data_IF_198775442852
#
_entry.id   IF_198775442852
#
_cell.length_a   1.000
_cell.length_b   1.000
_cell.length_c   1.000
_cell.angle_alpha   90.00
_cell.angle_beta   90.00
_cell.angle_gamma   90.00
#
_symmetry.space_group_name_H-M   'P 1'
#
loop_
_entity.id
_entity.type
_entity.pdbx_description
1 polymer ?
#
# COMPACT_ATOMS: atom_id res chain seq x y z
N UNK A 1 16.00 -7.97 42.03
CA UNK A 1 15.00 -8.92 41.64
C UNK A 1 15.52 -8.13 39.92
N UNK A 2 15.82 -8.39 39.13
CA UNK A 2 16.12 -7.71 37.99
C UNK A 2 15.29 -8.66 36.78
N UNK A 3 14.57 -8.23 36.22
CA UNK A 3 13.70 -8.96 34.96
C UNK A 3 14.24 -7.28 33.60
N UNK A 4 15.17 -7.10 33.14
CA UNK A 4 15.03 -6.45 31.80
C UNK A 4 14.50 -7.39 30.72
N UNK A 5 13.79 -6.72 29.86
CA UNK A 5 13.70 -7.38 28.93
C UNK A 5 14.54 -7.84 27.91
N UNK A 6 15.04 -8.85 27.79
CA UNK A 6 15.76 -9.29 27.04
C UNK A 6 15.17 -8.95 25.48
N UNK A 7 15.48 -8.14 24.88
CA UNK A 7 15.55 -7.95 23.05
C UNK A 7 16.34 -9.06 22.63
N UNK A 8 14.96 -10.03 22.45
CA UNK A 8 15.11 -11.01 21.64
C UNK A 8 15.71 -11.11 20.63
N UNK A 9 16.70 -11.95 20.45
CA UNK A 9 17.68 -11.84 18.98
C UNK A 9 16.56 -12.15 18.44
N UNK A 10 16.39 -11.42 17.23
CA UNK A 10 16.15 -11.30 15.85
C UNK A 10 16.79 -11.66 15.12
N UNK A 11 16.53 -13.03 14.53
CA UNK A 11 17.29 -14.12 13.21
C UNK A 11 17.32 -12.80 11.76
N UNK A 12 18.44 -12.35 11.89
CA UNK A 12 18.19 -11.35 10.52
C UNK A 12 18.03 -11.98 9.10
N UNK A 13 19.21 -13.63 9.30
CA UNK A 13 18.81 -14.64 8.07
C UNK A 13 17.55 -14.81 7.85
N UNK A 14 16.42 -15.54 8.63
CA UNK A 14 15.62 -15.79 9.10
C UNK A 14 14.28 -14.96 8.36
N UNK A 15 14.35 -13.33 8.76
CA UNK A 15 13.79 -12.45 8.49
C UNK A 15 14.14 -12.30 7.01
N UNK A 16 15.31 -12.23 6.52
CA UNK A 16 15.66 -11.78 4.75
C UNK A 16 14.90 -12.54 4.04
N UNK A 17 15.13 -13.81 4.99
CA UNK A 17 14.74 -15.40 3.50
C UNK A 17 12.88 -15.37 3.03
N UNK A 18 12.17 -14.92 4.95
CA UNK A 18 10.84 -14.76 4.44
C UNK A 18 10.99 -13.73 3.78
N UNK A 19 11.42 -12.73 4.01
CA UNK A 19 11.17 -11.61 2.88
C UNK A 19 11.32 -11.39 2.05
N UNK A 20 12.25 -12.62 1.41
CA UNK A 20 12.68 -12.70 0.21
C UNK A 20 11.76 -13.24 -0.73
N UNK A 21 10.85 -14.39 -0.03
CA UNK A 21 10.33 -15.07 -0.47
C UNK A 21 8.66 -14.45 -0.41
N UNK A 22 8.09 -13.54 -0.02
CA UNK A 22 7.41 -12.27 -0.35
C UNK A 22 7.41 -11.49 -1.50
N UNK A 23 8.75 -11.33 -2.03
CA UNK A 23 8.92 -10.21 -3.20
C UNK A 23 8.63 -10.86 -4.74
N UNK A 24 8.23 -12.44 -4.83
CA UNK A 24 7.99 -13.17 -6.23
C UNK A 24 6.37 -13.43 -6.03
N UNK A 25 5.93 -12.54 -5.53
CA UNK A 25 4.39 -12.72 -5.87
C UNK A 25 3.32 -11.98 -6.57
N UNK A 26 3.33 -11.96 -7.44
CA UNK A 26 2.69 -10.93 -8.67
C UNK A 26 1.19 -10.88 -7.63
N UNK A 27 0.62 -10.10 -8.22
CA UNK A 27 -1.06 -9.55 -7.50
C UNK A 27 -1.32 -8.77 -8.70
N UNK A 28 -2.87 -9.40 -9.09
CA UNK A 28 -3.55 -8.93 -10.48
C UNK A 28 -3.48 -7.63 -9.90
N UNK A 29 -3.69 -6.56 -10.44
CA UNK A 29 -4.44 -5.30 -10.04
C UNK A 29 -6.25 -5.36 -9.64
N UNK A 30 -6.45 -4.13 -8.88
CA UNK A 30 -8.09 -4.48 -8.40
C UNK A 30 -8.85 -3.87 -10.03
N UNK A 31 -10.09 -4.11 -10.00
CA UNK A 31 -10.68 -4.38 -11.59
C UNK A 31 -11.03 -2.96 -11.94
N UNK A 32 -11.30 -2.02 -10.57
CA UNK A 32 -11.33 -0.51 -10.55
C UNK A 32 -10.16 0.07 -11.20
N UNK A 33 -8.87 -0.46 -11.30
CA UNK A 33 -7.40 0.15 -11.74
C UNK A 33 -7.30 0.45 -13.79
N UNK A 34 -7.53 1.79 -13.86
CA UNK A 34 -7.60 1.60 -15.53
C UNK A 34 -6.53 1.74 -16.34
N UNK A 35 -5.47 1.77 -15.42
CA UNK A 35 -4.37 1.62 -16.09
C UNK A 35 -3.16 0.08 -15.93
N UNK A 36 -2.84 0.04 -16.75
CA UNK A 36 -2.39 -1.50 -16.77
C UNK A 36 -0.84 -1.21 -16.20
N UNK A 37 -0.26 -2.19 -15.48
CA UNK A 37 0.39 -2.57 -14.43
C UNK A 37 1.73 -3.33 -15.23
N UNK A 38 2.69 -3.21 -15.08
CA UNK A 38 4.17 -4.00 -15.68
C UNK A 38 4.05 -5.19 -14.59
N UNK A 39 4.62 -6.34 -15.23
CA UNK A 39 4.89 -7.36 -14.36
C UNK A 39 5.79 -6.89 -12.74
N UNK A 40 6.69 -6.16 -12.89
CA UNK A 40 7.12 -5.81 -11.51
C UNK A 40 6.54 -5.20 -11.07
N UNK A 41 5.48 -4.34 -11.53
CA UNK A 41 4.40 -3.50 -10.83
C UNK A 41 3.75 -4.27 -10.01
N UNK A 42 3.27 -5.21 -10.93
CA UNK A 42 2.43 -6.63 -9.79
C UNK A 42 3.11 -7.12 -8.87
N UNK A 43 4.37 -7.33 -8.77
CA UNK A 43 4.99 -8.13 -7.51
C UNK A 43 4.95 -6.95 -6.70
N UNK A 44 5.19 -5.78 -6.63
CA UNK A 44 5.15 -4.80 -5.89
C UNK A 44 4.14 -4.25 -5.65
N UNK A 45 3.31 -4.33 -6.01
CA UNK A 45 1.70 -4.21 -5.75
C UNK A 45 1.26 -5.81 -4.55
N UNK A 46 1.61 -6.80 -4.97
CA UNK A 46 1.83 -8.21 -3.66
C UNK A 46 2.39 -8.21 -3.02
N UNK A 47 3.76 -7.43 -2.76
CA UNK A 47 4.34 -6.90 -1.50
C UNK A 47 3.87 -5.62 -0.76
N UNK A 48 2.98 -4.94 -1.15
CA UNK A 48 2.52 -3.79 -0.36
C UNK A 48 1.13 -4.29 0.04
N UNK A 49 0.31 -5.04 -0.83
CA UNK A 49 -0.52 -5.59 0.60
C UNK A 49 -0.31 -6.92 0.93
N UNK A 50 1.17 -7.88 0.96
CA UNK A 50 1.24 -8.45 2.54
C UNK A 50 2.01 -7.54 3.26
N UNK A 51 2.83 -6.30 3.10
CA UNK A 51 2.94 -5.75 4.15
C UNK A 51 1.53 -5.10 4.97
N UNK A 52 1.07 -4.36 4.11
CA UNK A 52 -0.50 -4.13 5.08
C UNK A 52 -1.00 -4.99 5.76
N UNK A 53 -1.46 -6.73 5.66
CA UNK A 53 -2.08 -7.67 5.95
C UNK A 53 -0.41 -7.77 7.46
N UNK A 54 0.24 -7.59 7.21
CA UNK A 54 1.59 -8.16 8.14
C UNK A 54 1.53 -7.25 9.52
N UNK A 55 2.06 -7.56 10.97
CA UNK A 55 2.25 -6.67 12.09
C UNK A 55 2.27 -5.76 11.96
N UNK A 56 3.12 -5.32 11.17
CA UNK A 56 3.83 -3.59 10.90
C UNK A 56 2.63 -2.77 10.12
N UNK A 57 1.81 -3.62 9.05
CA UNK A 57 0.85 -2.40 8.87
C UNK A 57 1.17 -1.31 7.80
N UNK A 58 2.47 -1.70 6.81
CA UNK A 58 3.19 -0.88 5.99
C UNK A 58 4.59 -1.27 5.69
N UNK A 59 5.20 0.02 4.81
CA UNK A 59 6.60 -0.57 4.81
C UNK A 59 7.23 0.64 3.34
N UNK A 60 8.52 0.29 3.26
CA UNK A 60 9.23 1.56 2.64
C UNK A 60 9.13 0.96 1.19
N UNK A 61 8.68 1.55 0.07
CA UNK A 61 8.67 1.38 -1.26
C UNK A 61 9.73 2.43 -1.94
N UNK A 62 11.08 1.91 -1.89
CA UNK A 62 12.12 2.47 -2.43
C UNK A 62 12.39 2.00 -3.60
N UNK A 63 11.77 1.71 -4.80
CA UNK A 63 11.86 1.22 -5.84
C UNK A 63 12.81 2.66 -6.60
N UNK A 64 13.70 2.53 -7.94
CA UNK A 64 14.29 3.65 -8.69
C UNK A 64 12.96 4.74 -9.22
N UNK A 65 13.44 5.67 -9.14
CA UNK A 65 12.45 6.57 -9.51
C UNK A 65 12.14 6.30 -11.52
N UNK A 66 10.83 6.39 -11.24
CA UNK A 66 10.31 6.70 -12.94
C UNK A 66 9.93 4.68 -12.93
N UNK A 67 10.18 3.79 -12.05
CA UNK A 67 9.60 2.72 -11.76
C UNK A 67 7.68 2.76 -11.64
N UNK A 68 7.24 3.97 -11.60
CA UNK A 68 5.33 4.38 -10.88
C UNK A 68 4.95 3.72 -9.88
N UNK A 69 5.94 4.00 -8.81
CA UNK A 69 5.27 4.11 -7.21
C UNK A 69 4.28 4.18 -7.35
N UNK A 70 3.82 5.49 -7.80
CA UNK A 70 2.72 6.21 -7.56
C UNK A 70 1.41 5.01 -7.85
N UNK A 71 1.81 5.09 -9.34
CA UNK A 71 0.65 3.47 -10.19
C UNK A 71 0.43 2.41 -8.38
N UNK A 72 1.77 1.67 -8.51
CA UNK A 72 1.53 1.07 -7.64
C UNK A 72 0.92 1.55 -6.08
N UNK A 73 0.98 2.81 -5.85
CA UNK A 73 0.60 3.31 -4.22
C UNK A 73 -1.49 2.92 -4.46
N UNK A 74 -1.63 3.95 -5.95
CA UNK A 74 -3.07 3.83 -6.00
C UNK A 74 -3.60 2.13 -6.24
N UNK A 75 -2.73 1.57 -7.12
CA UNK A 75 -3.63 0.00 -7.06
C UNK A 75 -3.90 -0.60 -5.69
N UNK A 76 -2.63 -0.31 -4.85
CA UNK A 76 -3.03 -0.69 -3.61
C UNK A 76 -4.19 0.24 -2.74
N UNK A 77 -4.77 1.42 -2.99
CA UNK A 77 -5.66 2.36 -2.10
C UNK A 77 -6.92 1.53 -2.82
N UNK A 78 -7.09 1.31 -4.13
CA UNK A 78 -8.02 0.85 -4.61
C UNK A 78 -8.37 -0.66 -4.09
N UNK A 79 -6.72 -1.56 -3.71
CA UNK A 79 -7.57 -2.79 -3.64
C UNK A 79 -8.25 -2.68 -2.24
N UNK A 80 -7.74 -2.24 -1.43
CA UNK A 80 -7.81 -2.01 0.37
C UNK A 80 -9.89 -1.78 0.15
N UNK A 81 -10.12 -0.24 -0.86
CA UNK A 81 -11.62 -0.15 -0.98
C UNK A 81 -12.14 -1.14 -1.04
N UNK A 82 -12.10 -1.84 -2.41
CA UNK A 82 -12.82 -3.38 -2.88
C UNK A 82 -12.87 -4.24 -2.05
N UNK A 83 -12.19 -4.34 -0.95
CA UNK A 83 -12.43 -5.52 0.46
C UNK A 83 -13.04 -5.01 1.35
N UNK A 84 -12.68 -3.98 1.69
CA UNK A 84 -13.80 -3.36 2.87
C UNK A 84 -14.98 -2.41 2.15
N UNK A 85 -15.36 -2.80 1.49
CA UNK A 85 -16.57 -3.17 0.78
C UNK A 85 -18.01 -1.58 1.44
N UNK A 86 -17.78 -1.89 2.66
CA UNK A 86 -18.45 -1.02 3.93
C UNK A 86 -17.85 -0.19 4.48
N UNK A 87 -16.76 -0.01 4.16
CA UNK A 87 -16.06 1.30 4.61
C UNK A 87 -15.35 2.60 3.75
N UNK A 88 -16.65 2.91 2.98
CA UNK A 88 -16.82 4.07 2.13
C UNK A 88 -16.42 4.87 3.86
N UNK A 89 -15.97 6.65 3.51
CA UNK A 89 -15.84 7.40 4.46
C UNK A 89 -17.42 7.62 5.33
N UNK A 90 -17.56 6.73 6.60
CA UNK A 90 -18.32 6.33 7.01
C UNK A 90 -18.31 7.58 7.80
N UNK A 91 -19.54 7.92 8.38
CA UNK A 91 -19.77 9.02 9.53
C UNK A 91 -20.43 8.25 10.69
N UNK A 92 -19.56 8.48 11.90
CA UNK A 92 -20.14 7.69 13.24
C UNK A 92 -21.49 8.53 13.88
N UNK A 93 -22.47 8.14 14.69
CA UNK A 93 -22.91 8.83 15.81
C UNK A 93 -22.32 10.42 15.90
N UNK A 94 -21.25 10.22 16.13
CA UNK A 94 -20.76 11.58 16.82
C UNK A 94 -19.94 12.43 15.56
N UNK A 95 -20.36 12.06 14.56
CA UNK A 95 -20.01 13.04 12.95
C UNK A 95 -18.35 12.81 12.78
N UNK A 96 -17.70 11.65 13.35
CA UNK A 96 -16.36 11.27 12.74
C UNK A 96 -16.52 10.74 11.62
N UNK A 97 -15.48 11.11 10.42
CA UNK A 97 -15.55 9.93 9.57
C UNK A 97 -14.40 8.70 9.58
N UNK A 98 -14.79 7.72 9.59
CA UNK A 98 -14.22 6.67 9.63
C UNK A 98 -13.48 6.08 8.27
N UNK A 99 -12.53 5.56 8.09
CA UNK A 99 -12.29 5.12 6.32
C UNK A 99 -11.59 6.71 5.72
N UNK A 100 -10.05 6.11 5.24
CA UNK A 100 -9.74 7.31 4.22
C UNK A 100 -8.46 6.98 4.28
N UNK A 101 -7.71 7.26 2.39
CA UNK A 101 -6.03 7.39 2.43
C UNK A 101 -5.88 8.74 2.72
N UNK A 102 -4.80 9.02 3.50
CA UNK A 102 -3.71 10.17 3.23
C UNK A 102 -2.61 10.33 2.87
N UNK A 103 -2.39 11.25 1.97
CA UNK A 103 -1.30 11.31 1.08
C UNK A 103 0.10 12.37 1.18
N UNK A 104 1.09 12.19 2.06
CA UNK A 104 1.17 13.57 1.86
C UNK A 104 2.76 13.62 1.38
N UNK A 105 3.03 15.20 0.43
CA UNK A 105 3.43 14.81 -0.39
C UNK A 105 3.95 16.41 -0.90
N UNK A 106 5.43 16.66 -1.28
CA UNK A 106 5.97 17.88 -1.49
C UNK A 106 4.30 18.39 -2.50
N UNK A 107 4.54 20.33 -2.53
CA UNK A 107 3.52 21.28 -3.25
C UNK A 107 3.88 20.56 -5.04
N UNK A 108 5.18 20.51 -5.62
CA UNK A 108 5.33 20.32 -6.92
C UNK A 108 5.09 18.67 -6.88
N UNK A 109 4.89 17.90 -6.19
CA UNK A 109 4.49 16.67 -6.34
C UNK A 109 2.55 16.53 -6.21
N UNK A 110 1.69 17.42 -6.14
CA UNK A 110 0.59 17.63 -5.84
C UNK A 110 -0.10 17.34 -7.19
N UNK A 111 0.56 17.98 -8.23
CA UNK A 111 0.24 17.64 -9.11
C UNK A 111 0.01 16.64 -10.41
N UNK A 112 1.27 15.77 -9.76
CA UNK A 112 1.41 14.23 -10.76
C UNK A 112 0.35 13.61 -9.80
N UNK A 113 0.22 13.87 -8.51
CA UNK A 113 -0.93 12.85 -7.86
C UNK A 113 -1.82 12.83 -8.51
N UNK A 114 -2.67 14.33 -8.30
CA UNK A 114 -4.16 14.45 -8.94
C UNK A 114 -4.15 13.93 -10.57
N UNK A 115 -3.30 14.27 -11.20
CA UNK A 115 -3.20 13.60 -12.51
C UNK A 115 -2.95 12.00 -12.48
N UNK A 116 -2.60 11.46 -11.36
CA UNK A 116 -2.23 10.01 -11.52
C UNK A 116 -4.08 9.14 -11.02
N UNK A 117 -4.45 9.93 -9.82
CA UNK A 117 -5.56 9.16 -9.31
C UNK A 117 -6.93 9.74 -10.43
N UNK A 118 -7.00 11.10 -11.41
CA UNK A 118 -8.14 11.03 -12.10
C UNK A 118 -7.93 10.30 -13.07
N UNK A 119 -6.56 10.41 -14.18
CA UNK A 119 -6.25 8.86 -14.95
C UNK A 119 -6.19 7.54 -14.65
N UNK A 120 -6.00 6.98 -13.49
CA UNK A 120 -6.09 5.62 -13.09
C UNK A 120 -7.56 5.44 -12.27
N UNK A 121 -8.10 5.75 -12.23
CA UNK A 121 -9.77 5.41 -11.35
C UNK A 121 -10.74 6.16 -12.36
N UNK A 122 -11.96 5.58 -12.18
CA UNK A 122 -13.43 5.58 -12.68
C UNK A 122 -13.80 7.21 -12.04
N UNK A 123 -14.23 8.02 -12.33
CA UNK A 123 -15.35 8.96 -12.05
C UNK A 123 -15.92 8.73 -10.67
N UNK A 124 -15.63 9.46 -9.91
CA UNK A 124 -16.79 9.23 -8.33
C UNK A 124 -15.98 8.10 -7.35
N UNK A 125 -14.30 7.52 -7.35
CA UNK A 125 -13.81 6.78 -7.25
C UNK A 125 -13.13 7.67 -6.06
#
# INVERSE_FOLDING_TARGET
>A
RSDEPVCAEVDVEQEVQKASTVWTTEREPPEQLLAHMLPYQKEGLGWLCAQEEGTVRGGILADEMGMGKTLQTIALMIAHRSRERGAATTRDAGGRYHGGNLVIVPVVAMVQWRTGLLRFTPPGY
#
